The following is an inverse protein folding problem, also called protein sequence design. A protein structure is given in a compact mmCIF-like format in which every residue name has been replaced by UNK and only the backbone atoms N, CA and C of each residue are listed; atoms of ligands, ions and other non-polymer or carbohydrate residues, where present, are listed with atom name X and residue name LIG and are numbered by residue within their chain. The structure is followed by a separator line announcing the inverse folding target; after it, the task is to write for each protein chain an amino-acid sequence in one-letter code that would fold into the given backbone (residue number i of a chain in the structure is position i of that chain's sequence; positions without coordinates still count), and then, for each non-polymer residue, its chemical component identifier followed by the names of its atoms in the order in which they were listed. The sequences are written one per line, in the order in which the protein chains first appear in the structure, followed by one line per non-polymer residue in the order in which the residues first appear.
data_IF_379512006609
#
_entry.id   IF_379512006609
#
_cell.length_a   1.000
_cell.length_b   1.000
_cell.length_c   1.000
_cell.angle_alpha   90.00
_cell.angle_beta   90.00
_cell.angle_gamma   90.00
#
_symmetry.space_group_name_H-M   'P 1'
#
loop_
_entity.id
_entity.type
_entity.pdbx_description
1 polymer ?
#
# COMPACT_ATOMS: atom_id res chain seq x y z
N UNK A 1 8.15 -16.33 0.39
CA UNK A 1 8.14 -14.94 1.30
C UNK A 1 9.25 -13.84 1.36
N UNK A 2 9.37 -12.74 1.37
CA UNK A 2 9.96 -12.23 1.66
C UNK A 2 10.44 -12.17 3.08
N UNK A 3 12.24 -12.12 3.34
CA UNK A 3 12.35 -11.76 4.29
C UNK A 3 12.33 -10.54 5.19
N UNK A 4 12.52 -9.60 3.84
CA UNK A 4 11.78 -7.86 3.96
C UNK A 4 10.76 -7.87 4.13
N UNK A 5 10.27 -7.11 5.00
CA UNK A 5 8.16 -6.81 5.19
C UNK A 5 8.42 -5.52 5.67
N UNK A 6 7.33 -4.98 5.43
CA UNK A 6 7.00 -3.35 5.94
C UNK A 6 7.41 -3.29 7.07
N UNK A 7 7.42 -1.97 7.79
CA UNK A 7 7.28 -1.87 9.09
C UNK A 7 5.79 -1.95 10.14
N UNK A 8 5.49 -2.61 10.70
CA UNK A 8 4.02 -3.06 10.71
C UNK A 8 3.58 -2.96 12.42
N UNK A 9 2.88 -1.95 12.88
CA UNK A 9 1.84 -1.88 13.69
C UNK A 9 1.43 -2.71 14.44
N UNK A 10 0.95 -3.76 13.79
CA UNK A 10 0.27 -4.68 14.21
C UNK A 10 0.95 -5.90 14.86
N UNK A 11 2.08 -6.08 15.17
CA UNK A 11 3.11 -6.31 15.69
C UNK A 11 3.28 -6.10 17.04
N UNK A 12 2.62 -7.25 18.14
CA UNK A 12 3.33 -6.78 19.52
C UNK A 12 4.40 -6.58 19.71
N UNK A 13 4.55 -5.31 20.33
CA UNK A 13 6.23 -5.06 20.98
C UNK A 13 6.93 -6.11 20.87
N UNK A 14 7.63 -6.64 19.97
CA UNK A 14 8.70 -7.92 20.60
C UNK A 14 9.44 -7.66 21.60
N UNK A 15 8.91 -8.41 22.79
CA UNK A 15 9.61 -8.88 23.82
C UNK A 15 10.73 -9.66 23.78
N UNK A 16 12.51 -8.71 22.94
CA UNK A 16 13.35 -9.57 23.21
C UNK A 16 13.85 -9.73 24.87
N UNK A 17 14.56 -11.16 24.28
CA UNK A 17 15.69 -11.82 25.89
C UNK A 17 17.26 -11.22 25.72
N UNK A 18 17.75 -10.95 26.34
CA UNK A 18 19.43 -9.91 26.30
C UNK A 18 19.56 -11.27 25.55
N UNK A 19 19.68 -12.59 25.30
CA UNK A 19 20.36 -13.45 24.95
C UNK A 19 20.04 -13.01 22.89
N UNK A 20 18.47 -13.30 22.87
CA UNK A 20 18.20 -12.95 21.35
C UNK A 20 18.38 -11.43 20.40
N UNK A 21 18.67 -10.42 21.81
CA UNK A 21 19.43 -9.08 21.30
C UNK A 21 20.87 -9.45 20.86
N UNK A 22 21.55 -10.16 21.58
CA UNK A 22 22.61 -10.50 21.33
C UNK A 22 23.10 -11.47 20.22
N UNK A 23 22.76 -12.20 20.19
CA UNK A 23 22.41 -13.12 18.66
C UNK A 23 21.97 -12.04 17.56
N UNK A 24 20.75 -11.23 17.69
CA UNK A 24 20.84 -10.59 16.43
C UNK A 24 22.10 -10.11 15.78
N UNK A 25 22.65 -9.71 17.04
CA UNK A 25 24.37 -8.88 16.81
C UNK A 25 25.07 -9.56 15.92
N UNK A 26 25.46 -10.86 16.74
CA UNK A 26 26.16 -11.51 16.09
C UNK A 26 25.65 -11.99 14.27
N UNK A 27 24.77 -12.38 14.47
CA UNK A 27 24.38 -12.82 13.24
C UNK A 27 23.69 -11.66 12.20
N UNK A 28 23.98 -10.20 12.73
CA UNK A 28 23.03 -9.72 12.17
C UNK A 28 22.02 -9.38 11.29
N UNK A 29 21.16 -10.31 12.54
CA UNK A 29 19.61 -10.10 11.98
C UNK A 29 18.77 -8.75 12.33
N UNK A 30 17.90 -8.40 11.45
CA UNK A 30 16.94 -7.42 11.19
C UNK A 30 15.72 -8.18 12.38
N UNK A 31 15.88 -6.64 13.43
CA UNK A 31 14.59 -6.56 14.70
C UNK A 31 14.00 -5.55 14.41
N UNK A 32 12.50 -5.75 14.93
CA UNK A 32 11.50 -4.60 15.03
C UNK A 32 10.92 -4.43 16.38
N UNK A 33 11.03 -3.20 16.82
CA UNK A 33 9.77 -2.98 17.88
C UNK A 33 10.06 -1.60 17.67
N UNK A 34 8.98 -0.97 18.76
CA UNK A 34 8.07 0.13 18.90
C UNK A 34 8.97 1.39 19.65
N UNK A 35 8.93 2.81 18.79
CA UNK A 35 9.86 3.56 19.26
C UNK A 35 8.88 4.37 20.24
N UNK A 36 9.38 4.34 21.37
CA UNK A 36 8.79 5.39 22.51
C UNK A 36 9.08 6.88 22.36
N UNK A 37 9.92 7.38 22.48
CA UNK A 37 10.53 8.85 22.25
C UNK A 37 11.47 8.74 21.11
N UNK A 38 11.84 10.16 21.05
CA UNK A 38 12.27 11.01 19.96
C UNK A 38 13.54 11.93 20.89
N UNK A 39 14.27 11.95 21.54
CA UNK A 39 14.93 12.77 22.21
C UNK A 39 14.87 13.96 21.66
N UNK A 40 15.80 15.46 22.42
CA UNK A 40 16.58 16.68 21.68
C UNK A 40 17.35 16.32 21.04
N UNK A 41 18.15 15.17 20.71
CA UNK A 41 19.26 15.29 20.05
C UNK A 41 18.50 14.89 18.76
N UNK A 42 17.34 14.01 18.62
CA UNK A 42 16.64 13.31 17.43
C UNK A 42 17.09 12.16 17.35
N UNK A 43 17.57 11.15 18.76
CA UNK A 43 17.68 9.93 18.45
C UNK A 43 16.20 8.97 19.35
N UNK A 44 16.08 8.22 18.34
CA UNK A 44 15.13 7.15 18.87
C UNK A 44 15.31 6.56 19.79
N UNK A 45 14.73 6.00 20.57
CA UNK A 45 14.81 5.45 21.99
C UNK A 45 13.42 4.00 21.53
N UNK A 46 13.98 2.68 21.67
CA UNK A 46 13.07 1.89 21.60
C UNK A 46 13.02 0.81 22.55
N UNK A 47 12.35 0.54 22.69
CA UNK A 47 11.55 -0.60 23.90
C UNK A 47 11.90 -2.20 23.18
N UNK A 48 13.28 -2.68 23.57
CA UNK A 48 13.67 -4.10 23.26
C UNK A 48 13.14 -5.26 24.29
N UNK A 49 12.51 -4.66 25.31
CA UNK A 49 12.21 -5.87 26.49
C UNK A 49 12.42 -5.94 27.65
N UNK A 50 13.92 -6.49 27.45
CA UNK A 50 15.15 -6.33 28.32
C UNK A 50 15.66 -5.74 28.75
N UNK A 51 16.15 -4.59 27.69
CA UNK A 51 16.98 -3.35 27.49
C UNK A 51 16.61 -2.32 26.83
N UNK A 52 16.83 -0.91 27.27
CA UNK A 52 16.24 0.10 26.02
C UNK A 52 17.46 0.03 24.57
N UNK A 53 16.94 0.03 23.75
CA UNK A 53 17.68 0.46 22.09
C UNK A 53 17.54 1.42 22.10
N UNK A 54 18.96 2.22 21.07
CA UNK A 54 18.88 3.69 21.01
C UNK A 54 19.41 4.05 19.63
N UNK A 55 18.59 4.07 18.46
CA UNK A 55 18.84 4.77 17.02
C UNK A 55 19.42 5.95 17.25
N UNK A 56 20.67 6.54 16.94
CA UNK A 56 21.39 7.96 16.96
C UNK A 56 20.28 8.40 15.55
N UNK A 57 20.40 9.87 15.59
CA UNK A 57 20.18 10.58 14.51
C UNK A 57 20.54 10.07 13.28
N UNK A 58 21.55 10.54 13.27
CA UNK A 58 22.37 9.81 11.61
C UNK A 58 22.14 8.16 11.22
N UNK A 59 21.71 7.54 12.20
CA UNK A 59 21.04 6.32 11.67
C UNK A 59 19.94 5.80 11.44
N UNK A 60 18.83 7.21 11.80
CA UNK A 60 17.77 6.52 11.84
C UNK A 60 16.79 6.64 10.87
N UNK A 61 17.41 6.94 9.73
CA UNK A 61 16.76 6.78 8.23
C UNK A 61 18.16 7.17 7.35
N UNK A 62 17.47 6.26 6.27
CA UNK A 62 18.62 6.74 4.84
C UNK A 62 18.04 8.41 4.71
N UNK A 63 19.19 8.94 4.06
CA UNK A 63 19.10 10.56 3.48
C UNK A 63 19.37 11.44 4.74
N UNK A 64 19.31 10.88 6.35
CA UNK A 64 19.42 11.76 7.14
C UNK A 64 20.94 12.13 7.22
N UNK A 65 22.07 11.18 6.64
CA UNK A 65 23.73 12.12 6.81
C UNK A 65 23.40 12.52 5.93
N UNK A 66 23.36 12.05 4.52
CA UNK A 66 23.38 12.63 3.58
C UNK A 66 22.70 14.20 3.09
N UNK A 67 21.68 14.75 4.19
CA UNK A 67 21.05 15.80 4.55
C UNK A 67 19.79 16.25 3.30
N UNK A 68 19.17 14.46 2.53
CA UNK A 68 18.53 14.59 2.00
C UNK A 68 16.94 14.48 2.94
N UNK A 69 16.87 13.96 3.95
CA UNK A 69 16.02 14.10 4.61
C UNK A 69 15.70 14.71 5.89
N UNK A 70 14.78 15.15 6.27
CA UNK A 70 14.38 15.95 7.10
C UNK A 70 14.21 15.65 8.62
N UNK A 71 14.78 16.07 9.37
CA UNK A 71 14.51 15.20 10.95
C UNK A 71 12.47 15.09 11.45
N UNK A 72 11.81 15.46 10.68
CA UNK A 72 10.32 14.94 10.81
C UNK A 72 9.96 13.38 9.99
N UNK A 73 11.00 13.03 8.99
CA UNK A 73 11.39 11.67 8.92
C UNK A 73 11.70 11.24 9.94
N UNK A 74 11.76 11.53 11.35
CA UNK A 74 12.70 11.06 12.42
C UNK A 74 11.32 10.74 13.40
N UNK A 75 11.10 12.24 13.86
CA UNK A 75 10.46 12.64 15.24
C UNK A 75 8.95 11.74 14.25
N UNK A 76 8.42 11.29 13.71
CA UNK A 76 7.08 10.88 12.85
C UNK A 76 6.97 9.77 13.27
N UNK A 77 8.24 9.05 13.52
CA UNK A 77 8.22 7.51 13.89
C UNK A 77 7.98 7.11 15.26
N UNK A 78 8.00 8.34 16.34
CA UNK A 78 7.51 8.34 17.56
C UNK A 78 6.18 7.29 17.75
N UNK A 79 5.85 6.28 18.45
CA UNK A 79 4.86 5.35 18.64
C UNK A 79 5.04 4.43 17.51
N UNK A 80 5.89 4.40 16.47
CA UNK A 80 5.35 3.54 15.61
C UNK A 80 6.63 2.25 15.46
N UNK A 81 6.72 1.14 14.89
CA UNK A 81 7.74 0.31 14.76
C UNK A 81 8.38 0.21 13.82
N UNK A 82 9.61 0.47 14.02
CA UNK A 82 10.23 0.72 13.48
C UNK A 82 11.39 -0.86 12.90
N UNK A 83 12.20 -1.25 11.99
CA UNK A 83 13.20 -2.21 11.56
C UNK A 83 14.40 -1.58 11.91
N UNK A 84 15.13 -2.52 12.54
CA UNK A 84 16.50 -2.07 12.59
C UNK A 84 17.98 -3.09 13.05
N UNK A 85 18.43 -2.85 13.04
CA UNK A 85 20.04 -4.02 13.33
C UNK A 85 20.40 -3.62 14.66
N UNK A 86 21.15 -4.54 15.26
CA UNK A 86 21.58 -4.33 16.62
C UNK A 86 23.58 -3.95 16.31
N UNK A 87 24.13 -2.95 16.57
CA UNK A 87 25.24 -2.52 16.45
C UNK A 87 26.22 -3.13 17.23
N UNK A 88 26.00 -2.45 18.65
CA UNK A 88 26.62 -3.02 20.04
C UNK A 88 25.72 -3.09 21.37
N UNK A 89 26.07 -3.66 22.00
CA UNK A 89 25.56 -3.35 23.57
C UNK A 89 26.61 -3.00 24.17
N UNK A 90 25.90 -1.68 25.18
CA UNK A 90 26.94 -0.51 25.56
C UNK A 90 26.72 -1.01 27.40
N UNK A 91 27.23 -1.16 27.83
CA UNK A 91 27.47 -0.72 29.42
C UNK A 91 27.89 0.38 30.00
N UNK A 92 26.94 1.46 30.40
CA UNK A 92 27.45 2.67 30.48
C UNK A 92 26.93 2.95 31.76
N UNK A 93 28.07 3.88 32.70
CA UNK A 93 28.13 3.83 34.00
C UNK A 93 27.03 4.45 34.37
N UNK A 94 26.14 5.62 33.61
CA UNK A 94 25.60 6.37 34.08
C UNK A 94 23.67 6.51 33.44
N UNK A 95 24.24 5.73 32.09
CA UNK A 95 22.71 5.38 31.39
C UNK A 95 22.57 4.11 31.68
N UNK A 96 23.21 2.75 32.40
CA UNK A 96 23.18 1.57 32.36
C UNK A 96 22.89 1.14 30.95
N UNK A 97 22.96 -0.38 31.05
CA UNK A 97 23.11 -0.90 29.68
C UNK A 97 22.07 -0.78 28.83
N UNK A 98 22.46 -0.39 27.91
CA UNK A 98 21.26 -0.48 25.96
C UNK A 98 22.08 -1.21 24.82
N UNK A 99 21.29 -1.18 24.14
CA UNK A 99 21.36 -1.71 22.71
C UNK A 99 21.86 -0.34 22.29
N UNK A 100 22.87 0.10 21.36
CA UNK A 100 22.99 0.63 20.08
C UNK A 100 22.38 0.16 18.75
N UNK A 101 21.65 0.40 17.84
CA UNK A 101 20.50 0.04 17.23
C UNK A 101 21.10 1.13 15.82
N UNK A 102 20.88 0.55 14.73
CA UNK A 102 20.64 1.32 13.26
C UNK A 102 19.48 0.67 12.53
N UNK A 103 18.75 1.57 12.35
CA UNK A 103 17.57 1.36 11.32
C UNK A 103 17.97 1.51 9.56
N UNK A 104 19.09 2.76 9.57
CA UNK A 104 19.57 2.69 8.42
C UNK A 104 20.38 1.43 7.81
N UNK A 105 21.04 0.73 8.79
CA UNK A 105 21.93 -0.69 8.34
C UNK A 105 20.82 -2.17 8.02
N UNK A 106 19.62 -1.32 8.52
CA UNK A 106 18.62 -2.38 7.92
C UNK A 106 17.68 -2.20 6.63
N UNK A 107 17.95 -0.93 6.42
CA UNK A 107 17.11 -0.46 5.02
C UNK A 107 18.26 -0.69 3.72
N UNK A 108 19.65 -0.10 4.45
CA UNK A 108 20.50 -0.71 3.51
C UNK A 108 20.56 -2.12 2.59
N UNK A 109 20.41 -3.08 4.02
CA UNK A 109 20.86 -4.47 3.47
C UNK A 109 19.12 -4.84 2.85
N UNK A 110 18.35 -4.13 3.24
CA UNK A 110 16.61 -4.65 2.37
C UNK A 110 16.99 -3.74 0.98
N UNK A 111 17.52 -2.80 0.96
CA UNK A 111 17.68 -2.11 -0.83
C UNK A 111 18.74 -2.81 -1.21
N UNK A 112 19.43 -3.41 -0.63
CA UNK A 112 20.46 -4.61 -1.63
C UNK A 112 19.98 -5.65 -1.79
N UNK A 113 19.65 -6.33 -0.63
CA UNK A 113 19.22 -7.99 -1.06
C UNK A 113 17.73 -7.85 -1.42
N UNK A 114 16.80 -7.01 -1.47
CA UNK A 114 15.34 -6.95 -1.63
C UNK A 114 15.08 -6.01 -3.06
N UNK A 115 15.16 -4.75 -2.66
CA UNK A 115 14.85 -4.15 -3.30
C UNK A 115 15.44 -3.56 -4.79
N UNK A 116 16.60 -3.61 -5.06
CA UNK A 116 17.19 -3.89 -6.16
C UNK A 116 17.45 -5.13 -7.05
N UNK A 117 16.63 -6.60 -6.19
CA UNK A 117 16.22 -7.23 -6.91
C UNK A 117 15.16 -7.49 -7.92
N UNK A 118 14.23 -6.39 -7.28
CA UNK A 118 12.80 -6.24 -7.94
C UNK A 118 13.05 -6.12 -9.44
N UNK A 119 12.07 -6.28 -10.03
CA UNK A 119 11.53 -6.61 -11.60
C UNK A 119 10.03 -5.81 -11.90
N UNK A 120 9.92 -4.45 -12.59
CA UNK A 120 8.79 -4.30 -13.02
C UNK A 120 7.60 -5.62 -13.38
N UNK A 121 6.72 -5.72 -13.21
CA UNK A 121 6.09 -7.05 -12.90
C UNK A 121 5.73 -8.23 -11.66
N UNK A 122 6.81 -7.71 -10.66
CA UNK A 122 6.91 -8.40 -9.67
C UNK A 122 5.88 -8.11 -8.36
N UNK A 123 4.88 -9.12 -8.09
CA UNK A 123 3.92 -9.10 -7.27
C UNK A 123 4.41 -9.07 -5.64
N UNK A 124 4.69 -7.87 -5.25
CA UNK A 124 4.52 -7.92 -3.58
C UNK A 124 3.71 -7.08 -2.50
N UNK A 125 4.14 -7.36 -1.69
CA UNK A 125 3.18 -6.66 -0.25
C UNK A 125 3.73 -5.62 0.01
N UNK A 126 2.93 -4.78 0.33
CA UNK A 126 2.87 -3.25 0.53
C UNK A 126 1.80 -2.77 1.53
N UNK A 127 2.64 -1.95 2.56
CA UNK A 127 1.41 -1.25 3.24
C UNK A 127 1.62 0.36 3.35
N UNK A 128 0.19 0.80 3.16
CA UNK A 128 -0.07 2.03 3.13
C UNK A 128 0.89 3.13 4.16
N UNK A 129 1.57 4.16 4.30
CA UNK A 129 1.81 4.64 5.00
C UNK A 129 1.22 6.03 4.86
N UNK A 130 0.81 6.81 4.14
CA UNK A 130 0.29 8.38 3.76
C UNK A 130 -0.35 8.25 2.74
N UNK A 131 -1.16 9.06 2.34
CA UNK A 131 -2.20 9.29 1.39
C UNK A 131 -2.19 10.71 1.25
N UNK A 132 -2.16 11.01 0.02
CA UNK A 132 -2.06 12.34 -0.40
C UNK A 132 -3.35 12.39 -1.95
N UNK A 133 -3.53 13.31 -2.47
CA UNK A 133 -4.77 13.77 -3.63
C UNK A 133 -4.15 13.00 -4.78
N UNK A 134 -2.35 12.74 -5.22
CA UNK A 134 -2.19 12.20 -6.24
C UNK A 134 -2.05 10.55 -5.74
N UNK A 135 -1.84 10.31 -4.79
CA UNK A 135 -1.74 8.74 -4.77
C UNK A 135 -1.20 8.54 -3.22
N UNK A 136 -0.88 6.98 -3.05
CA UNK A 136 -0.35 6.45 -1.68
C UNK A 136 0.63 6.18 -1.78
N UNK A 137 1.75 6.85 -0.26
CA UNK A 137 2.93 6.03 -0.41
C UNK A 137 2.83 4.30 0.59
N UNK A 138 3.54 3.88 -0.25
CA UNK A 138 3.27 2.66 0.55
C UNK A 138 5.19 1.86 1.14
N UNK A 139 5.28 1.76 2.58
CA UNK A 139 6.14 1.26 2.35
C UNK A 139 5.96 -0.61 1.89
N UNK A 140 7.57 -0.87 1.33
CA UNK A 140 7.81 -2.06 0.74
C UNK A 140 8.59 -3.27 1.02
N UNK A 141 9.37 -2.40 2.34
CA UNK A 141 10.00 -3.16 3.48
C UNK A 141 11.08 -2.39 4.18
N UNK A 142 11.36 -2.66 5.12
CA UNK A 142 11.78 -1.97 6.30
C UNK A 142 11.72 -0.29 6.63
N UNK A 143 10.57 0.14 6.05
CA UNK A 143 10.52 1.18 6.04
C UNK A 143 10.42 2.43 5.00
N UNK A 144 11.03 1.75 3.91
CA UNK A 144 11.47 2.31 2.28
C UNK A 144 10.51 2.49 1.73
N UNK A 145 9.99 3.64 0.79
CA UNK A 145 9.09 4.11 0.77
C UNK A 145 8.59 3.95 -0.72
N UNK A 146 7.63 3.25 -1.64
CA UNK A 146 7.35 3.80 -2.75
C UNK A 146 5.66 4.37 -3.16
N UNK A 147 5.71 4.77 -3.75
CA UNK A 147 4.59 5.65 -4.35
C UNK A 147 3.45 5.05 -5.60
N UNK A 148 2.17 4.53 -4.59
CA UNK A 148 1.37 4.36 -5.87
C UNK A 148 0.45 5.63 -6.13
N UNK A 149 0.45 5.99 -7.37
CA UNK A 149 -0.12 6.97 -8.25
C UNK A 149 -1.86 6.26 -7.70
N UNK A 150 -2.57 7.84 -8.02
CA UNK A 150 -4.41 7.32 -7.97
C UNK A 150 -4.49 6.62 -8.81
N UNK A 151 -3.91 6.85 -10.25
CA UNK A 151 -4.54 5.81 -11.81
C UNK A 151 -4.03 4.61 -11.39
N UNK A 152 -3.19 4.16 -11.06
CA UNK A 152 -2.45 3.04 -10.80
C UNK A 152 -3.54 2.04 -9.78
N UNK A 153 -4.23 2.55 -8.85
CA UNK A 153 -5.34 2.21 -7.39
C UNK A 153 -6.33 1.21 -8.17
N UNK A 154 -7.02 1.61 -9.36
CA UNK A 154 -8.35 0.71 -9.62
C UNK A 154 -8.42 1.86 -10.91
N UNK A 155 -8.89 1.10 -11.78
CA UNK A 155 -9.86 1.75 -13.42
C UNK A 155 -10.37 2.85 -13.54
N UNK A 156 -11.44 2.43 -12.48
CA UNK A 156 -12.52 3.57 -11.70
C UNK A 156 -12.04 4.24 -11.55
N UNK A 157 -11.69 6.22 -11.70
CA UNK A 157 -11.59 7.00 -11.13
C UNK A 157 -12.02 7.36 -10.13
N UNK A 158 -11.18 7.99 -8.91
CA UNK A 158 -11.52 8.27 -7.50
C UNK A 158 -11.24 9.28 -7.41
N UNK A 159 -11.88 10.54 -6.61
CA UNK A 159 -11.37 11.78 -6.03
C UNK A 159 -10.18 11.75 -5.01
N UNK A 160 -9.63 10.68 -4.16
CA UNK A 160 -8.67 10.64 -3.25
C UNK A 160 -8.37 9.19 -2.90
N UNK A 161 -7.19 8.99 -3.03
CA UNK A 161 -6.95 7.48 -2.57
C UNK A 161 -7.86 6.94 -1.66
N UNK A 162 -8.01 7.74 -0.30
CA UNK A 162 -8.73 7.12 1.23
C UNK A 162 -10.43 6.75 0.89
N UNK A 163 -10.94 6.40 -0.65
CA UNK A 163 -11.83 6.05 -1.38
C UNK A 163 -11.80 4.43 -1.31
N UNK A 164 -10.53 4.17 -1.72
CA UNK A 164 -10.07 2.60 -1.36
C UNK A 164 -9.08 2.20 -0.53
N UNK A 165 -8.26 3.52 -0.26
CA UNK A 165 -7.15 2.90 0.79
C UNK A 165 -7.42 3.63 2.51
N UNK A 166 -6.64 2.83 3.14
CA UNK A 166 -6.56 3.06 4.89
C UNK A 166 -5.05 3.19 5.12
N UNK A 167 -4.71 4.15 5.16
CA UNK A 167 -3.28 3.75 6.20
C UNK A 167 -3.24 2.79 7.20
N UNK A 168 -1.72 2.16 6.95
CA UNK A 168 -1.67 1.26 7.86
C UNK A 168 -2.49 -0.46 7.35
N UNK A 169 -3.15 0.10 6.07
CA UNK A 169 -3.63 -1.11 5.68
C UNK A 169 -2.41 -2.12 4.61
N UNK A 170 -2.72 -3.43 4.77
CA UNK A 170 -1.75 -3.98 4.30
C UNK A 170 -2.25 -4.57 2.69
N UNK A 171 -1.72 -4.68 2.05
CA UNK A 171 -2.18 -4.86 0.10
C UNK A 171 -1.14 -5.28 -0.75
N UNK A 172 -1.74 -5.91 -1.30
CA UNK A 172 -0.41 -6.76 -2.86
C UNK A 172 -0.35 -5.14 -3.80
N UNK A 173 0.75 -5.29 -4.51
CA UNK A 173 0.92 -4.34 -5.38
C UNK A 173 1.59 -5.00 -6.11
N UNK A 174 2.03 -4.51 -7.53
CA UNK A 174 2.75 -4.40 -8.90
C UNK A 174 3.70 -4.06 -8.93
N UNK A 175 4.87 -3.89 -9.09
CA UNK A 175 6.33 -3.15 -9.39
C UNK A 175 5.90 -2.36 -10.54
N UNK A 176 5.65 -1.35 -11.06
CA UNK A 176 5.55 -0.56 -12.39
C UNK A 176 6.62 -0.50 -12.98
N UNK A 177 7.38 0.09 -12.36
CA UNK A 177 8.76 0.53 -12.70
C UNK A 177 9.44 0.96 -11.37
N UNK A 178 10.96 1.16 -11.19
CA UNK A 178 11.99 1.62 -10.92
C UNK A 178 12.67 2.23 -12.03
N UNK A 179 13.03 3.24 -11.07
CA UNK A 179 13.76 4.92 -11.64
C UNK A 179 15.30 4.74 -11.36
N UNK A 180 15.79 5.69 -12.02
CA UNK A 180 17.50 5.07 -11.88
C UNK A 180 17.69 5.94 -10.60
N UNK A 181 17.19 6.72 -10.06
CA UNK A 181 17.40 6.94 -8.27
C UNK A 181 17.08 5.63 -7.65
N UNK A 182 16.90 4.72 -8.19
CA UNK A 182 16.11 3.13 -7.46
C UNK A 182 14.84 3.70 -6.59
N UNK A 183 13.91 4.36 -7.08
CA UNK A 183 12.50 4.80 -6.56
C UNK A 183 11.67 4.03 -6.72
N UNK A 184 10.80 3.37 -6.56
CA UNK A 184 10.03 2.14 -6.79
C UNK A 184 8.71 2.82 -6.97
N UNK A 185 8.16 2.41 -8.11
CA UNK A 185 6.43 3.00 -8.66
C UNK A 185 5.51 1.66 -8.79
N UNK A 186 4.50 1.89 -7.82
CA UNK A 186 3.64 0.73 -7.81
C UNK A 186 2.61 0.94 -8.77
N UNK A 187 1.35 -0.36 -8.74
CA UNK A 187 0.19 -0.24 -9.71
C UNK A 187 -0.02 -1.02 -8.63
N UNK A 188 -1.78 -1.18 -8.49
CA UNK A 188 -2.77 -2.13 -7.79
C UNK A 188 -3.99 -2.28 -8.85
N UNK A 189 -4.32 -1.79 -9.92
CA UNK A 189 -5.26 -1.85 -10.44
C UNK A 189 -5.56 -3.64 -11.27
N UNK A 190 -4.04 -3.86 -11.59
CA UNK A 190 -3.89 -5.20 -11.95
C UNK A 190 -4.13 -6.27 -11.62
N UNK A 191 -3.76 -6.18 -10.41
CA UNK A 191 -4.44 -7.00 -9.55
C UNK A 191 -5.95 -7.47 -8.85
N UNK A 192 -6.44 -6.31 -9.62
CA UNK A 192 -8.41 -6.16 -9.62
C UNK A 192 -9.34 -6.99 -10.28
N UNK A 193 -8.49 -7.62 -11.05
CA UNK A 193 -8.92 -8.41 -12.56
C UNK A 193 -9.39 -7.06 -13.83
N UNK A 194 -9.54 -8.14 -14.71
CA UNK A 194 -9.50 -7.77 -16.39
C UNK A 194 -11.05 -7.36 -16.04
N UNK A 195 -11.26 -6.70 -16.82
CA UNK A 195 -12.77 -6.52 -17.56
C UNK A 195 -13.70 -8.08 -17.29
N UNK A 196 -13.90 -8.84 -18.46
CA UNK A 196 -14.05 -9.78 -17.75
C UNK A 196 -14.50 -10.96 -16.98
N UNK A 197 -13.49 -10.49 -16.41
CA UNK A 197 -13.38 -11.64 -15.18
C UNK A 197 -14.15 -10.62 -13.78
N UNK A 198 -14.55 -9.54 -13.92
CA UNK A 198 -15.27 -8.57 -13.08
C UNK A 198 -16.63 -8.45 -13.23
N UNK A 199 -16.81 -8.71 -14.80
CA UNK A 199 -18.27 -8.84 -15.68
C UNK A 199 -18.92 -10.44 -14.97
N UNK A 200 -17.72 -11.12 -15.22
CA UNK A 200 -18.75 -12.68 -15.03
C UNK A 200 -18.98 -12.45 -13.22
N UNK A 201 -19.20 -11.97 -12.59
CA UNK A 201 -19.57 -11.96 -11.26
C UNK A 201 -20.99 -11.54 -11.42
N UNK A 202 -21.33 -10.70 -12.15
CA UNK A 202 -22.79 -10.55 -12.52
C UNK A 202 -23.74 -10.87 -13.82
N UNK A 203 -25.12 -10.95 -13.79
CA UNK A 203 -26.01 -11.19 -14.50
C UNK A 203 -26.86 -10.30 -14.86
N UNK A 204 -26.84 -10.10 -16.57
CA UNK A 204 -28.19 -8.98 -16.81
C UNK A 204 -29.43 -9.52 -16.03
N UNK A 205 -30.07 -8.77 -15.63
CA UNK A 205 -31.66 -8.89 -14.87
C UNK A 205 -31.33 -9.01 -13.11
N UNK A 206 -30.06 -8.78 -12.86
CA UNK A 206 -30.04 -8.78 -11.38
C UNK A 206 -29.85 -7.01 -10.97
N UNK A 207 -30.62 -7.00 -9.83
CA UNK A 207 -30.49 -6.14 -8.67
C UNK A 207 -29.23 -6.00 -8.08
N UNK A 208 -28.15 -5.26 -8.06
CA UNK A 208 -26.68 -4.91 -7.25
C UNK A 208 -26.39 -3.75 -6.22
N UNK A 209 -25.76 -4.17 -5.62
CA UNK A 209 -24.89 -2.94 -4.95
C UNK A 209 -24.07 -2.04 -6.02
N UNK A 210 -24.24 -0.39 -6.06
CA UNK A 210 -23.05 0.16 -6.50
C UNK A 210 -22.84 1.35 -5.80
N UNK A 211 -21.75 2.13 -6.03
CA UNK A 211 -21.64 3.45 -5.76
C UNK A 211 -21.19 4.21 -6.72
N UNK A 212 -22.03 5.65 -6.56
CA UNK A 212 -21.98 6.74 -7.53
C UNK A 212 -20.62 7.34 -7.73
N UNK A 213 -20.08 7.23 -8.85
CA UNK A 213 -18.38 7.93 -8.78
C UNK A 213 -18.63 9.31 -9.66
N UNK A 214 -19.62 9.23 -10.47
CA UNK A 214 -19.48 10.54 -10.67
C UNK A 214 -21.13 10.76 -11.21
N UNK A 215 -21.49 12.01 -11.59
CA UNK A 215 -23.01 12.52 -12.62
C UNK A 215 -22.82 13.24 -13.49
N UNK A 216 -22.85 13.44 -14.62
CA UNK A 216 -22.65 13.52 -15.97
C UNK A 216 -23.73 14.16 -16.46
N UNK A 217 -23.64 14.88 -17.58
CA UNK A 217 -25.17 15.38 -18.08
C UNK A 217 -25.57 14.27 -18.98
N UNK A 218 -24.84 13.18 -19.75
CA UNK A 218 -25.11 12.34 -20.51
C UNK A 218 -25.31 10.68 -19.46
N UNK A 219 -25.38 11.02 -18.39
CA UNK A 219 -25.51 9.62 -17.25
C UNK A 219 -24.77 9.62 -16.06
N UNK A 220 -25.04 8.94 -15.24
CA UNK A 220 -24.21 8.63 -13.85
C UNK A 220 -23.32 6.99 -13.95
N UNK A 221 -22.67 7.35 -13.38
CA UNK A 221 -21.30 6.27 -13.49
C UNK A 221 -21.51 5.90 -11.94
N UNK A 222 -21.70 4.51 -11.83
CA UNK A 222 -22.21 3.36 -10.81
C UNK A 222 -21.11 2.26 -10.72
N UNK A 223 -19.91 1.98 -9.99
CA UNK A 223 -19.19 1.35 -9.53
C UNK A 223 -19.95 -0.12 -8.90
N UNK A 224 -19.42 -0.95 -9.68
CA UNK A 224 -19.62 -2.47 -8.97
C UNK A 224 -18.70 -3.00 -8.36
N UNK A 225 -17.08 -2.55 -8.93
CA UNK A 225 -16.63 -3.44 -7.86
C UNK A 225 -15.11 -1.91 -8.80
N UNK A 226 -13.82 -2.13 -8.26
CA UNK A 226 -13.19 -1.23 -8.25
C UNK A 226 -12.62 -1.02 -9.69
N UNK A 227 -12.55 -1.92 -10.46
CA UNK A 227 -12.12 -2.18 -11.63
C UNK A 227 -13.56 -2.68 -13.01
N UNK A 228 -14.95 -2.08 -12.30
CA UNK A 228 -16.00 -2.56 -13.24
C UNK A 228 -17.46 -1.47 -12.76
N UNK A 229 -17.16 -0.60 -13.73
CA UNK A 229 -18.20 0.38 -13.74
C UNK A 229 -19.27 0.11 -14.60
N UNK A 230 -20.48 0.56 -14.59
CA UNK A 230 -21.38 1.20 -15.66
C UNK A 230 -22.13 2.49 -15.68
N UNK A 231 -23.25 2.48 -16.54
CA UNK A 231 -23.78 4.04 -16.84
C UNK A 231 -25.16 3.67 -16.76
N UNK A 232 -25.70 4.55 -15.99
CA UNK A 232 -27.52 4.69 -15.63
C UNK A 232 -27.62 6.26 -16.54
N UNK A 233 -29.02 6.15 -16.56
CA UNK A 233 -29.62 7.27 -16.99
C UNK A 233 -29.48 8.44 -15.88
N UNK A 234 -29.53 9.79 -16.16
CA UNK A 234 -29.47 10.44 -15.32
C UNK A 234 -30.90 10.48 -14.31
N UNK A 235 -30.96 10.24 -12.75
CA UNK A 235 -31.85 10.10 -12.11
C UNK A 235 -31.94 11.49 -11.03
N UNK A 236 -33.11 11.99 -10.67
CA UNK A 236 -32.89 13.39 -9.59
C UNK A 236 -32.49 13.05 -8.58
N UNK A 237 -31.84 13.62 -7.73
CA UNK A 237 -31.21 13.55 -6.41
C UNK A 237 -30.48 12.88 -6.04
N UNK A 238 -29.30 12.06 -7.31
CA UNK A 238 -28.74 11.10 -6.85
C UNK A 238 -27.18 12.17 -6.88
N UNK A 239 -25.96 11.84 -5.88
CA UNK A 239 -24.78 12.87 -6.03
C UNK A 239 -23.64 11.64 -5.63
N UNK A 240 -22.80 11.95 -6.03
CA UNK A 240 -21.20 11.49 -5.96
C UNK A 240 -21.28 11.21 -4.47
N UNK A 241 -20.63 9.66 -4.33
CA UNK A 241 -20.24 8.97 -3.50
C UNK A 241 -21.44 8.33 -2.24
N UNK A 242 -23.06 8.65 -3.01
CA UNK A 242 -23.58 7.90 -2.34
C UNK A 242 -23.80 6.23 -2.80
N UNK A 243 -24.33 5.47 -2.10
CA UNK A 243 -24.99 3.98 -2.44
C UNK A 243 -26.09 3.50 -3.16
N UNK A 244 -26.08 2.51 -4.52
CA UNK A 244 -27.37 2.72 -5.00
C UNK A 244 -27.83 1.01 -5.32
N UNK A 245 -28.67 0.99 -5.12
CA UNK A 245 -29.18 -0.65 -5.90
C UNK A 245 -29.29 0.05 -7.21
N UNK A 246 -28.81 -1.16 -8.64
CA UNK A 246 -28.77 -0.58 -9.32
C UNK A 246 -29.41 -2.10 -10.42
N UNK A 247 -30.36 -1.93 -11.47
CA UNK A 247 -30.46 -2.86 -12.46
C UNK A 247 -29.75 -2.83 -13.19
N UNK A 248 -29.09 -4.07 -13.65
CA UNK A 248 -28.36 -4.69 -15.14
C UNK A 248 -29.23 -4.76 -15.81
N UNK A 249 -29.33 -3.52 -16.73
CA UNK A 249 -30.08 -4.09 -18.21
C UNK A 249 -29.36 -4.78 -19.15
N UNK A 250 -28.01 -4.30 -19.44
CA UNK A 250 -27.03 -5.11 -20.21
C UNK A 250 -25.63 -5.07 -20.02
N UNK A 251 -24.87 -5.79 -20.38
CA UNK A 251 -23.56 -5.99 -20.55
C UNK A 251 -22.81 -6.51 -22.05
N UNK A 252 -21.92 -5.67 -22.54
CA UNK A 252 -21.65 -5.30 -23.62
C UNK A 252 -20.07 -5.38 -23.71
N UNK A 253 -19.52 -6.74 -24.02
CA UNK A 253 -18.14 -6.90 -23.74
C UNK A 253 -17.40 -5.85 -25.10
N UNK A 254 -17.42 -5.97 -26.05
CA UNK A 254 -17.33 -5.51 -26.97
C UNK A 254 -16.67 -3.68 -27.21
N UNK A 255 -18.00 -3.65 -26.08
CA UNK A 255 -17.53 -1.84 -25.63
C UNK A 255 -17.41 -1.97 -24.40
N UNK A 256 -16.84 -2.58 -23.41
CA UNK A 256 -16.73 -2.57 -22.41
C UNK A 256 -17.62 -1.84 -21.72
N UNK A 257 -19.02 -1.82 -21.50
CA UNK A 257 -20.06 -1.23 -21.51
C UNK A 257 -21.26 -1.96 -20.45
N UNK A 258 -21.52 -1.46 -19.22
CA UNK A 258 -22.62 -1.78 -18.68
C UNK A 258 -23.84 -0.43 -18.31
N UNK A 259 -24.81 -1.41 -18.95
CA UNK A 259 -26.00 -0.67 -18.74
C UNK A 259 -27.04 -0.77 -17.70
N UNK A 260 -26.44 0.26 -17.12
CA UNK A 260 -27.88 0.53 -15.27
C UNK A 260 -28.76 0.94 -14.93
N UNK A 261 -29.71 0.86 -14.45
CA UNK A 261 -30.89 1.36 -13.63
C UNK A 261 -30.71 1.75 -12.68
N UNK A 262 -30.95 3.08 -11.78
CA UNK A 262 -30.53 3.16 -10.82
C UNK A 262 -32.40 2.68 -10.20
N UNK A 263 -32.51 1.83 -8.43
CA UNK A 263 -33.68 1.07 -8.63
C UNK A 263 -33.95 2.59 -7.53
N UNK A 264 -32.85 2.85 -6.59
CA UNK A 264 -32.71 2.97 -5.39
C UNK A 264 -31.42 4.02 -5.20
N UNK A 265 -31.60 5.04 -4.42
CA UNK A 265 -30.12 5.57 -3.72
C UNK A 265 -30.19 6.19 -2.33
N UNK A 266 -28.99 5.75 -1.74
CA UNK A 266 -28.81 6.33 -0.21
C UNK A 266 -27.59 6.93 -0.11
N UNK A 267 -27.90 7.95 1.47
CA UNK A 267 -26.32 8.04 1.88
C UNK A 267 -26.11 6.90 2.89
N UNK A 268 -24.65 6.46 2.94
CA UNK A 268 -24.00 5.35 3.27
C UNK A 268 -22.52 5.87 3.89
N UNK A 269 -22.11 5.42 5.00
CA UNK A 269 -20.66 5.05 5.24
C UNK A 269 -19.91 3.95 4.42
N UNK A 270 -18.60 4.32 3.62
CA UNK A 270 -18.06 3.30 2.78
C UNK A 270 -17.95 1.89 3.33
N UNK A 271 -18.59 1.38 3.07
CA UNK A 271 -18.16 -0.19 3.71
C UNK A 271 -17.17 -0.63 3.16
N UNK A 272 -15.45 -0.84 4.11
CA UNK A 272 -14.86 -0.81 3.83
C UNK A 272 -15.34 -2.66 3.09
N UNK A 273 -15.16 -3.24 2.27
CA UNK A 273 -15.05 -4.66 2.06
C UNK A 273 -13.60 -4.93 1.67
N UNK A 274 -13.45 -5.94 1.85
CA UNK A 274 -12.09 -7.14 1.65
C UNK A 274 -11.93 -6.78 -0.10
N UNK A 275 -10.09 -6.09 0.00
CA UNK A 275 -10.08 -6.39 -1.69
C UNK A 275 -10.07 -7.87 -2.02
N UNK A 276 -10.66 -7.96 -3.25
CA UNK A 276 -10.59 -9.33 -3.72
C UNK A 276 -9.39 -8.86 -5.05
N UNK A 277 -8.52 -10.33 -4.84
CA UNK A 277 -7.48 -10.02 -6.13
C UNK A 277 -8.07 -11.28 -6.90
N UNK A 278 -7.70 -10.92 -8.30
CA UNK A 278 -7.74 -12.34 -9.56
C UNK A 278 -6.69 -12.76 -9.51
N UNK A 279 -5.52 -12.32 -9.40
CA UNK A 279 -4.20 -12.44 -9.57
C UNK A 279 -3.67 -12.98 -8.53
N UNK A 280 -2.97 -14.45 -8.40
CA UNK A 280 -2.52 -14.78 -7.22
C UNK A 280 -0.89 -15.50 -7.30
N UNK A 281 0.07 -14.77 -8.52
CA UNK A 281 1.17 -14.97 -9.25
C UNK A 281 2.03 -14.26 -8.50
N UNK A 282 3.49 -14.26 -8.76
CA UNK A 282 4.19 -13.53 -8.05
C UNK A 282 5.00 -12.36 -9.31
N UNK A 283 4.62 -12.57 -10.13
CA UNK A 283 5.09 -11.76 -11.29
C UNK A 283 4.02 -11.64 -12.23
N UNK A 284 3.97 -10.85 -13.22
CA UNK A 284 3.11 -10.75 -14.36
C UNK A 284 4.15 -9.82 -15.67
N UNK A 285 4.31 -10.31 -16.98
CA UNK A 285 4.68 -9.63 -17.80
C UNK A 285 4.07 -8.91 -18.34
N UNK A 286 2.42 -8.90 -18.24
CA UNK A 286 1.50 -7.98 -18.76
C UNK A 286 0.42 -8.35 -18.39
N UNK A 287 -0.73 -7.34 -18.28
CA UNK A 287 -1.95 -7.02 -17.87
C UNK A 287 -2.74 -6.87 -19.14
N UNK A 288 -3.51 -7.16 -19.48
CA UNK A 288 -4.79 -7.02 -20.34
C UNK A 288 -6.05 -6.99 -19.91
N UNK A 289 -6.66 -5.07 -19.57
CA UNK A 289 -7.79 -5.45 -18.82
C UNK A 289 -9.12 -5.31 -19.88
N UNK A 290 -8.69 -5.35 -21.48
CA UNK A 290 -9.96 -5.37 -22.51
C UNK A 290 -10.15 -6.76 -22.82
N UNK A 291 -11.50 -7.21 -23.13
CA UNK A 291 -12.09 -8.37 -23.19
C UNK A 291 -11.53 -8.72 -25.08
N UNK A 292 -11.16 -9.88 -25.43
CA UNK A 292 -11.21 -10.20 -26.45
C UNK A 292 -12.11 -9.86 -27.49
N UNK A 293 -11.58 -9.13 -28.48
CA UNK A 293 -12.72 -8.39 -29.41
C UNK A 293 -12.99 -7.02 -29.17
N UNK A 294 -12.92 -6.74 -27.65
CA UNK A 294 -12.64 -5.15 -27.39
C UNK A 294 -12.58 -4.20 -28.30
N UNK A 295 -12.92 -2.85 -29.07
CA UNK A 295 -12.71 -1.73 -29.39
C UNK A 295 -11.52 -1.06 -29.17
N UNK A 296 -11.51 -0.94 -27.76
CA UNK A 296 -10.25 -0.46 -27.23
C UNK A 296 -9.48 -1.27 -26.69
N UNK A 297 -8.61 -1.52 -27.01
CA UNK A 297 -7.44 -2.36 -26.10
C UNK A 297 -6.41 -1.56 -24.44
N UNK A 298 -6.74 -1.86 -23.82
CA UNK A 298 -6.51 -1.51 -22.35
C UNK A 298 -5.12 -2.48 -21.97
N UNK A 299 -3.87 -1.95 -21.82
CA UNK A 299 -3.05 -3.00 -21.94
C UNK A 299 -1.60 -2.06 -20.61
N UNK A 300 -1.06 -2.79 -19.79
CA UNK A 300 -0.06 -2.70 -19.02
C UNK A 300 1.25 -3.54 -19.39
N UNK A 301 1.92 -3.24 -19.81
CA UNK A 301 3.58 -4.08 -20.70
C UNK A 301 4.57 -3.40 -18.96
N UNK A 302 4.92 -4.81 -18.31
CA UNK A 302 5.67 -4.67 -17.67
C UNK A 302 7.10 -4.58 -17.97
N UNK A 303 8.03 -4.12 -18.14
CA UNK A 303 9.29 -3.96 -18.98
C UNK A 303 10.32 -2.91 -18.22
#
# INVERSE_FOLDING_TARGET
MSVYKPESENGRPSCYTAGAVRDAMLNSKILSSRVILCDSEHNLHVDLGCMRGIIPREDCAEGIREGTARDIAIISRVNKIVCFKVVDIIDDSENGRYALLSRRLAQDECREKYINNLSPGDVIGAKVTHLEPFGAFCDIGCGISALLPIDGISVSRIPHPDVRLRVNQNIKTVVKSIDSDGRVLLSHKELLGTWSENASLFSVGETVPGIIRSVEDYGIFVELTPNFAGLAEKTPGVKEGMHAGVFIKSIIPEKMKVKLIIVDSFSGENINTDTRYFFEGEHMDSFTYSPPGAYKLIQTIFK
#
